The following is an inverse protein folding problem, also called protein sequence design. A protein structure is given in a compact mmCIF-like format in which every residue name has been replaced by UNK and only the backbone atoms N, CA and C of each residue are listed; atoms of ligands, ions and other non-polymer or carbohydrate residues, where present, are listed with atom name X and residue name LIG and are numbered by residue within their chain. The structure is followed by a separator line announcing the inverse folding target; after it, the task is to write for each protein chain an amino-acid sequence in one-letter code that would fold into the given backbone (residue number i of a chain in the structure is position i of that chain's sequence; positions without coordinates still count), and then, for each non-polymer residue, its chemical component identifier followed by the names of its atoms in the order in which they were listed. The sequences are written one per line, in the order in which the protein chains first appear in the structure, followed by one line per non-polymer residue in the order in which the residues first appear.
data_IF_988831688386
#
_entry.id   IF_988831688386
#
_cell.length_a   1.000
_cell.length_b   1.000
_cell.length_c   1.000
_cell.angle_alpha   90.00
_cell.angle_beta   90.00
_cell.angle_gamma   90.00
#
_symmetry.space_group_name_H-M   'P 1'
#
loop_
_entity.id
_entity.type
_entity.pdbx_description
1 polymer ?
#
# COMPACT_ATOMS: atom_id res chain seq x y z
N UNK A 1 -33.24 -26.70 -0.16
CA UNK A 1 -33.05 -26.05 1.15
C UNK A 1 -31.80 -27.30 1.43
N UNK A 2 -30.84 -26.72 1.36
CA UNK A 2 -29.34 -27.02 1.46
C UNK A 2 -29.10 -27.11 2.60
N UNK A 3 -29.08 -28.25 3.71
CA UNK A 3 -28.46 -28.08 5.17
C UNK A 3 -27.09 -28.55 5.49
N UNK A 4 -26.13 -27.32 5.02
CA UNK A 4 -25.26 -27.45 5.97
C UNK A 4 -24.25 -26.10 6.57
N UNK A 5 -24.69 -25.52 7.58
CA UNK A 5 -24.85 -24.56 7.96
C UNK A 5 -23.94 -24.55 8.97
N UNK A 6 -22.87 -24.99 9.03
CA UNK A 6 -21.54 -24.58 9.99
C UNK A 6 -20.61 -23.82 9.00
N UNK A 7 -20.40 -22.74 9.15
CA UNK A 7 -19.35 -21.83 8.60
C UNK A 7 -18.08 -22.02 9.43
N UNK A 8 -17.62 -22.75 8.58
CA UNK A 8 -15.96 -23.09 8.39
C UNK A 8 -14.92 -21.78 8.46
N UNK A 9 -14.41 -20.86 9.57
CA UNK A 9 -13.73 -20.34 9.60
C UNK A 9 -12.39 -20.81 9.19
N UNK A 10 -12.40 -20.59 7.85
CA UNK A 10 -11.15 -20.90 7.03
C UNK A 10 -9.61 -20.03 7.91
N UNK A 11 -9.76 -18.91 8.39
CA UNK A 11 -8.70 -17.86 8.86
C UNK A 11 -7.92 -17.25 7.80
N UNK A 12 -6.72 -17.31 7.77
CA UNK A 12 -6.46 -16.13 6.97
C UNK A 12 -5.93 -17.26 5.92
N UNK A 13 -6.10 -17.01 4.18
CA UNK A 13 -5.69 -17.35 3.10
C UNK A 13 -4.51 -16.31 2.66
N UNK A 14 -3.59 -17.43 1.91
CA UNK A 14 -2.96 -16.74 0.80
C UNK A 14 -2.81 -16.65 -0.04
N UNK A 15 -2.05 -16.12 -1.37
CA UNK A 15 -1.84 -16.40 -2.95
C UNK A 15 -1.09 -17.93 -2.28
N UNK A 16 -1.59 -18.51 -3.97
CA UNK A 16 -0.67 -19.74 -4.11
C UNK A 16 0.51 -19.42 -5.46
N UNK A 17 1.01 -20.38 -5.91
CA UNK A 17 1.85 -20.53 -6.91
C UNK A 17 1.37 -19.40 -7.97
N UNK A 18 2.13 -18.98 -9.26
CA UNK A 18 1.74 -18.47 -9.87
C UNK A 18 1.60 -19.03 -11.24
N UNK A 19 0.49 -19.64 -11.63
CA UNK A 19 -0.04 -20.35 -12.86
C UNK A 19 0.56 -19.73 -14.20
N UNK A 20 -0.23 -18.45 -14.27
CA UNK A 20 0.48 -17.81 -15.61
C UNK A 20 0.39 -15.87 -15.28
N UNK A 21 1.14 -15.72 -16.18
CA UNK A 21 1.83 -14.28 -16.82
C UNK A 21 1.14 -13.68 -17.65
N UNK A 22 0.93 -12.66 -18.05
CA UNK A 22 0.51 -11.92 -19.16
C UNK A 22 1.34 -10.33 -18.55
N UNK A 23 1.69 -9.68 -20.08
CA UNK A 23 1.75 -8.35 -20.30
C UNK A 23 1.29 -7.82 -20.67
N UNK A 24 0.97 -6.36 -20.60
CA UNK A 24 0.13 -5.39 -21.77
C UNK A 24 0.57 -4.12 -21.19
N UNK A 25 1.39 -3.49 -22.34
CA UNK A 25 2.10 -2.17 -21.92
C UNK A 25 3.08 -2.11 -20.62
N UNK A 26 2.23 -1.56 -19.60
CA UNK A 26 2.73 -1.04 -18.83
C UNK A 26 2.15 -1.69 -17.26
N UNK A 27 0.99 -2.87 -17.47
CA UNK A 27 0.82 -3.19 -16.72
C UNK A 27 1.06 -4.83 -16.69
N UNK A 28 1.47 -5.70 -15.50
CA UNK A 28 1.84 -6.84 -15.62
C UNK A 28 0.61 -7.79 -14.78
N UNK A 29 -0.01 -8.93 -14.98
CA UNK A 29 -0.80 -9.73 -14.41
C UNK A 29 -0.28 -10.78 -14.20
N UNK A 30 -0.33 -11.24 -12.85
CA UNK A 30 -0.11 -12.63 -12.19
C UNK A 30 -1.19 -13.55 -11.80
N UNK A 31 -1.35 -14.38 -12.18
CA UNK A 31 -2.36 -15.19 -11.61
C UNK A 31 -2.20 -16.83 -11.34
N UNK A 32 -2.59 -16.66 -9.83
CA UNK A 32 -2.29 -17.97 -9.40
C UNK A 32 -3.17 -19.65 -8.77
N UNK A 33 -2.89 -20.38 -8.87
CA UNK A 33 -3.45 -21.56 -9.02
C UNK A 33 -4.89 -21.48 -7.74
N UNK A 34 -4.75 -20.43 -6.84
CA UNK A 34 -5.93 -20.15 -5.99
C UNK A 34 -7.08 -19.43 -6.57
N UNK A 35 -6.70 -18.57 -7.83
CA UNK A 35 -7.57 -17.45 -7.97
C UNK A 35 -7.13 -16.26 -7.55
N UNK A 36 -6.03 -16.22 -6.97
CA UNK A 36 -5.76 -14.55 -6.43
C UNK A 36 -5.06 -14.32 -8.22
N UNK A 37 -5.24 -13.28 -7.94
CA UNK A 37 -4.55 -12.54 -8.94
C UNK A 37 -4.20 -11.02 -8.73
N UNK A 38 -2.76 -11.18 -9.00
CA UNK A 38 -1.55 -9.52 -8.85
C UNK A 38 -1.56 -8.78 -10.10
N UNK A 39 -2.73 -7.51 -10.17
CA UNK A 39 -1.97 -6.33 -11.47
C UNK A 39 -0.77 -5.66 -10.93
N UNK A 40 0.21 -5.43 -11.39
CA UNK A 40 1.25 -4.80 -11.13
C UNK A 40 1.34 -4.07 -12.36
N UNK A 41 0.78 -2.13 -11.83
CA UNK A 41 1.19 -1.41 -13.26
C UNK A 41 2.19 -0.33 -12.53
N UNK A 42 3.44 -0.15 -13.96
CA UNK A 42 4.18 0.85 -13.69
C UNK A 42 3.44 2.09 -14.32
N UNK A 43 3.51 2.81 -13.22
CA UNK A 43 2.70 4.21 -13.59
C UNK A 43 4.20 5.21 -13.85
N UNK A 44 5.43 5.22 -12.63
CA UNK A 44 6.50 5.66 -13.21
C UNK A 44 7.97 4.51 -13.17
N UNK A 45 9.05 5.08 -13.39
CA UNK A 45 10.11 4.66 -13.01
C UNK A 45 10.40 4.28 -10.89
N UNK A 46 10.02 5.32 -10.79
CA UNK A 46 9.52 5.60 -8.72
C UNK A 46 8.59 5.31 -8.54
N UNK A 47 6.62 4.67 -9.25
CA UNK A 47 6.01 4.63 -8.73
C UNK A 47 5.38 3.59 -9.31
N UNK A 48 5.20 2.27 -8.66
CA UNK A 48 4.50 0.86 -8.46
C UNK A 48 3.06 0.84 -8.20
N UNK A 49 2.14 0.59 -8.80
CA UNK A 49 0.57 -0.08 -8.11
C UNK A 49 0.52 -1.31 -8.13
N UNK A 50 0.18 -1.64 -6.96
CA UNK A 50 0.06 -3.18 -6.79
C UNK A 50 -1.79 -3.12 -6.19
N UNK A 51 -2.49 -4.20 -7.39
CA UNK A 51 -4.02 -4.53 -6.68
C UNK A 51 -3.99 -6.59 -7.09
N UNK A 52 -4.68 -6.57 -6.17
CA UNK A 52 -4.70 -7.51 -5.80
C UNK A 52 -6.27 -8.10 -5.28
N UNK A 53 -6.75 -9.32 -6.55
CA UNK A 53 -8.38 -9.42 -6.53
C UNK A 53 -8.36 -11.09 -5.45
N UNK A 54 -9.13 -11.96 -4.88
CA UNK A 54 -9.44 -13.33 -4.79
C UNK A 54 -10.21 -13.95 -5.71
N UNK A 55 -11.10 -12.68 -6.11
CA UNK A 55 -12.07 -13.51 -6.88
C UNK A 55 -12.18 -13.76 -8.47
N UNK A 56 -10.71 -13.64 -8.71
CA UNK A 56 -10.44 -13.63 -10.28
C UNK A 56 -10.61 -12.63 -11.47
N UNK A 57 -10.95 -11.48 -10.81
CA UNK A 57 -11.41 -10.55 -11.84
C UNK A 57 -11.43 -9.33 -10.64
N UNK A 58 -11.22 -8.11 -11.33
CA UNK A 58 -10.53 -6.95 -10.83
C UNK A 58 -12.26 -5.93 -10.82
N UNK A 59 -12.81 -5.68 -9.63
CA UNK A 59 -13.40 -4.09 -9.79
C UNK A 59 -12.99 -3.18 -11.08
N UNK A 60 -14.04 -2.63 -11.15
CA UNK A 60 -13.85 -1.25 -11.66
C UNK A 60 -13.02 -0.29 -11.45
N UNK A 61 -12.23 -0.20 -12.26
CA UNK A 61 -10.26 0.62 -11.63
C UNK A 61 -11.41 2.18 -11.56
N UNK A 62 -11.26 2.88 -10.74
CA UNK A 62 -11.43 3.64 -10.00
C UNK A 62 -11.16 4.62 -8.64
N UNK A 63 -10.31 5.67 -8.38
CA UNK A 63 -10.21 6.56 -7.04
C UNK A 63 -10.61 7.04 -7.07
N UNK A 64 -11.04 7.68 -5.55
CA UNK A 64 -11.31 9.48 -5.50
C UNK A 64 -10.28 10.14 -5.10
N UNK A 65 -9.01 9.66 -5.14
CA UNK A 65 -7.80 10.41 -4.56
C UNK A 65 -6.89 10.96 -5.95
N UNK A 66 -7.23 9.87 -6.66
CA UNK A 66 -5.71 9.83 -7.91
C UNK A 66 -6.43 10.76 -9.39
N UNK A 67 -5.68 11.73 -9.64
CA UNK A 67 -5.81 12.70 -10.25
C UNK A 67 -5.53 12.33 -11.72
N UNK A 68 -6.84 12.53 -12.67
CA UNK A 68 -7.03 11.79 -13.96
C UNK A 68 -5.64 12.67 -14.96
N UNK A 69 -5.18 13.78 -14.37
CA UNK A 69 -4.20 14.50 -15.46
C UNK A 69 -2.73 14.45 -14.67
N UNK A 70 -2.91 13.71 -13.56
CA UNK A 70 -1.49 12.78 -12.91
C UNK A 70 -0.23 12.23 -13.89
N UNK A 71 0.89 12.52 -13.90
CA UNK A 71 1.79 12.42 -14.97
C UNK A 71 1.88 11.07 -14.57
N UNK A 72 2.27 10.06 -16.54
CA UNK A 72 2.38 8.90 -16.03
C UNK A 72 3.41 7.91 -17.29
N UNK A 73 4.26 7.76 -17.08
CA UNK A 73 5.34 7.07 -18.55
C UNK A 73 6.40 6.60 -17.42
N UNK A 74 7.45 5.90 -17.84
CA UNK A 74 8.69 5.43 -17.48
C UNK A 74 9.56 5.40 -18.34
N UNK A 75 10.89 5.86 -17.72
CA UNK A 75 12.13 5.30 -19.26
C UNK A 75 12.65 4.20 -19.42
N UNK A 76 12.20 3.25 -18.31
CA UNK A 76 13.04 1.89 -18.58
C UNK A 76 12.10 0.75 -18.04
N UNK A 77 11.63 -0.05 -18.67
CA UNK A 77 11.00 -1.17 -17.74
C UNK A 77 11.59 -2.43 -18.88
N UNK A 78 11.83 -3.28 -18.05
CA UNK A 78 12.82 -4.88 -18.46
C UNK A 78 11.77 -5.76 -17.38
N UNK A 79 11.71 -6.93 -17.88
CA UNK A 79 11.07 -8.27 -17.22
C UNK A 79 11.86 -9.07 -17.39
N UNK A 80 12.47 -9.50 -16.62
CA UNK A 80 13.23 -11.13 -16.38
C UNK A 80 12.33 -12.23 -15.89
N UNK A 81 12.63 -13.67 -15.98
CA UNK A 81 11.84 -14.67 -15.82
C UNK A 81 12.76 -15.20 -15.51
N UNK A 82 12.78 -15.53 -14.39
CA UNK A 82 14.01 -16.56 -13.41
C UNK A 82 13.03 -18.04 -12.86
N UNK A 83 13.71 -19.01 -12.40
CA UNK A 83 13.34 -20.07 -11.95
C UNK A 83 12.34 -19.76 -11.02
N UNK A 84 12.33 -18.91 -9.90
CA UNK A 84 11.99 -18.41 -8.58
C UNK A 84 11.05 -16.96 -8.68
N UNK A 85 11.28 -16.71 -9.65
CA UNK A 85 10.74 -15.05 -9.81
C UNK A 85 10.71 -14.75 -10.57
N UNK A 86 9.70 -13.63 -10.88
CA UNK A 86 9.96 -12.33 -11.86
C UNK A 86 10.56 -11.24 -11.36
N UNK A 87 11.10 -10.40 -11.95
CA UNK A 87 11.88 -9.71 -11.66
C UNK A 87 11.69 -8.36 -12.51
N UNK A 88 11.27 -7.55 -12.32
CA UNK A 88 10.61 -6.33 -13.10
C UNK A 88 11.51 -4.96 -12.46
N UNK A 89 12.50 -4.93 -13.51
CA UNK A 89 13.13 -3.27 -13.71
C UNK A 89 12.97 -2.47 -14.51
N UNK A 90 13.34 -0.88 -13.22
CA UNK A 90 13.22 0.11 -13.83
C UNK A 90 14.02 1.12 -13.80
N UNK A 91 14.39 2.33 -14.00
CA UNK A 91 15.39 3.16 -13.82
C UNK A 91 15.65 3.16 -12.49
N UNK A 92 14.42 3.08 -11.39
CA UNK A 92 15.32 3.40 -10.03
C UNK A 92 14.64 2.34 -8.99
N UNK A 93 13.88 1.34 -9.51
CA UNK A 93 13.44 0.22 -8.68
C UNK A 93 13.79 -1.11 -9.10
N UNK A 94 14.22 -1.93 -8.59
CA UNK A 94 13.87 -3.34 -8.85
C UNK A 94 12.27 -3.94 -8.21
N UNK A 95 11.94 -4.56 -8.65
CA UNK A 95 10.70 -5.49 -7.99
C UNK A 95 10.75 -6.66 -8.58
N UNK A 96 11.01 -7.91 -7.57
CA UNK A 96 10.84 -9.42 -7.20
C UNK A 96 9.72 -9.76 -6.87
N UNK A 97 9.06 -10.55 -7.86
CA UNK A 97 7.81 -10.94 -7.17
C UNK A 97 7.96 -12.65 -7.36
N UNK A 98 8.08 -13.43 -6.16
CA UNK A 98 8.39 -14.61 -5.79
C UNK A 98 7.04 -15.39 -6.35
N UNK A 99 7.48 -16.73 -7.57
CA UNK A 99 6.64 -17.73 -8.03
C UNK A 99 5.67 -18.46 -6.75
N UNK A 100 6.08 -18.90 -5.95
CA UNK A 100 5.84 -19.63 -4.81
C UNK A 100 4.32 -18.99 -4.17
N UNK A 101 4.59 -17.71 -3.61
CA UNK A 101 3.52 -17.64 -3.08
C UNK A 101 3.13 -15.72 -3.29
N UNK A 102 3.44 -15.06 -4.64
CA UNK A 102 3.06 -13.82 -5.21
C UNK A 102 4.17 -12.74 -3.94
N UNK A 103 4.86 -12.94 -2.76
CA UNK A 103 5.63 -12.34 -2.22
C UNK A 103 6.21 -11.22 -2.73
N UNK A 104 6.62 -9.84 -2.74
CA UNK A 104 6.68 -9.00 -3.13
C UNK A 104 8.31 -8.46 -2.51
N UNK A 105 9.12 -8.05 -3.22
CA UNK A 105 10.82 -7.43 -2.67
C UNK A 105 11.13 -6.42 -3.71
N UNK A 106 10.94 -5.34 -2.90
CA UNK A 106 11.35 -4.26 -3.52
C UNK A 106 12.83 -3.48 -3.10
N UNK A 107 13.72 -3.41 -4.32
CA UNK A 107 15.51 -2.84 -4.37
C UNK A 107 15.74 -1.62 -4.79
N UNK A 108 15.92 -0.31 -4.98
CA UNK A 108 16.84 0.41 -5.53
C UNK A 108 17.97 -0.10 -6.38
N UNK A 109 17.56 0.20 -7.79
CA UNK A 109 18.12 -0.32 -9.18
C UNK A 109 19.70 0.18 -8.77
N UNK A 110 19.73 1.29 -7.81
CA UNK A 110 21.20 2.34 -7.95
C UNK A 110 22.42 1.66 -7.47
N UNK A 111 21.79 0.91 -6.37
CA UNK A 111 22.86 -0.24 -5.20
C UNK A 111 22.54 -0.96 -5.10
N UNK A 112 21.17 -2.08 -5.22
CA UNK A 112 20.75 -3.19 -5.32
C UNK A 112 20.39 -3.14 -3.75
N UNK A 113 20.22 -2.51 -3.01
CA UNK A 113 19.77 -2.12 -1.69
C UNK A 113 18.06 -2.72 -1.34
N UNK A 114 17.62 -3.59 -0.50
CA UNK A 114 16.13 -3.79 -0.53
C UNK A 114 15.42 -2.21 0.05
N UNK A 115 14.69 -1.95 -0.22
CA UNK A 115 13.47 -0.92 0.06
C UNK A 115 12.39 -1.49 1.16
N UNK A 116 11.93 -2.46 0.65
CA UNK A 116 10.60 -2.75 1.54
C UNK A 116 10.13 -4.51 0.86
N UNK A 117 9.84 -4.99 1.67
CA UNK A 117 10.16 -6.29 1.34
C UNK A 117 8.41 -7.29 2.08
N UNK A 118 7.94 -7.57 1.62
CA UNK A 118 6.70 -8.72 2.05
C UNK A 118 6.80 -9.61 3.17
N UNK A 119 6.63 -9.81 4.51
CA UNK A 119 6.83 -10.42 5.77
C UNK A 119 5.65 -11.79 5.06
N UNK A 120 4.29 -11.79 5.50
CA UNK A 120 3.89 -12.56 4.56
C UNK A 120 3.10 -12.18 3.71
N UNK A 121 3.14 -10.74 3.56
CA UNK A 121 2.62 -10.57 1.91
C UNK A 121 1.35 -10.14 2.18
N UNK A 122 0.04 -10.32 0.40
CA UNK A 122 -1.00 -9.92 0.18
C UNK A 122 -1.17 -11.34 1.44
N UNK A 123 -2.97 -11.41 2.06
CA UNK A 123 -3.53 -12.16 2.63
C UNK A 123 -4.94 -12.15 2.75
N UNK A 124 -5.92 -12.35 2.61
CA UNK A 124 -7.25 -11.96 3.42
C UNK A 124 -7.87 -13.17 4.25
N UNK A 125 -9.07 -12.50 4.62
CA UNK A 125 -10.05 -13.53 5.86
C UNK A 125 -11.33 -13.56 4.61
N UNK A 126 -12.21 -14.47 5.20
CA UNK A 126 -13.73 -13.88 4.74
C UNK A 126 -14.65 -13.30 5.64
N UNK A 127 -15.47 -12.41 5.37
CA UNK A 127 -16.04 -11.67 6.39
C UNK A 127 -17.53 -12.19 6.66
N UNK A 128 -17.69 -13.09 7.06
CA UNK A 128 -18.62 -13.26 7.04
C UNK A 128 -20.26 -11.85 7.43
N UNK A 129 -19.59 -11.30 8.46
CA UNK A 129 -20.34 -10.76 9.22
C UNK A 129 -20.76 -9.35 8.24
N UNK A 130 -19.46 -9.05 7.25
CA UNK A 130 -19.88 -8.08 6.60
C UNK A 130 -20.24 -7.98 5.25
N UNK A 131 -19.91 -9.26 5.02
CA UNK A 131 -19.86 -9.98 3.47
C UNK A 131 -18.36 -9.92 2.73
N UNK A 132 -18.13 -10.70 1.95
CA UNK A 132 -16.69 -10.04 1.38
C UNK A 132 -15.44 -10.65 1.89
N UNK A 133 -14.19 -10.06 1.81
CA UNK A 133 -13.03 -10.01 2.18
C UNK A 133 -12.16 -8.99 2.82
N UNK A 134 -11.67 -9.36 4.29
CA UNK A 134 -10.79 -8.52 4.56
C UNK A 134 -9.57 -8.46 3.79
N UNK A 135 -8.94 -7.86 3.20
CA UNK A 135 -7.87 -7.76 2.37
C UNK A 135 -6.97 -7.28 3.23
N UNK A 136 -5.55 -7.83 3.80
CA UNK A 136 -4.16 -7.52 4.40
C UNK A 136 -3.06 -7.82 3.40
N UNK A 137 -2.10 -6.53 4.52
CA UNK A 137 -0.93 -6.87 3.71
C UNK A 137 0.53 -6.49 4.58
N UNK A 138 0.86 -7.28 4.98
CA UNK A 138 2.46 -7.82 6.16
C UNK A 138 3.86 -7.13 4.99
N UNK A 139 4.43 -6.05 5.46
CA UNK A 139 5.78 -5.87 5.53
C UNK A 139 6.98 -6.47 6.31
N UNK A 140 7.98 -6.43 5.99
CA UNK A 140 9.09 -6.74 7.12
C UNK A 140 9.25 -5.34 7.58
N UNK A 141 9.29 -4.83 8.97
CA UNK A 141 10.20 -3.97 8.98
C UNK A 141 11.67 -3.77 9.20
N UNK A 142 12.09 -2.84 8.68
CA UNK A 142 13.84 -3.12 8.69
C UNK A 142 14.45 -2.27 9.41
N UNK A 143 16.03 -2.66 10.17
CA UNK A 143 16.04 -1.89 11.00
C UNK A 143 16.32 -0.50 10.95
N UNK A 144 16.00 -0.04 12.41
CA UNK A 144 15.88 1.73 12.28
C UNK A 144 14.95 2.18 11.45
N UNK A 145 14.14 1.76 11.34
CA UNK A 145 12.78 2.41 9.99
C UNK A 145 11.74 2.92 11.07
N UNK A 146 11.44 4.04 10.56
CA UNK A 146 10.28 5.31 11.33
C UNK A 146 9.32 5.09 10.41
N UNK A 147 8.26 5.59 10.46
CA UNK A 147 7.38 5.87 10.16
C UNK A 147 6.51 6.60 10.48
N UNK A 148 5.89 8.19 9.33
CA UNK A 148 5.34 9.39 8.80
C UNK A 148 4.07 9.21 8.67
N UNK A 149 3.17 9.95 8.35
CA UNK A 149 2.33 10.57 7.89
C UNK A 149 0.56 9.87 8.53
N UNK A 150 0.17 9.22 7.66
CA UNK A 150 -1.82 9.05 8.25
C UNK A 150 -2.63 10.08 8.28
N UNK A 151 -2.28 11.75 7.96
CA UNK A 151 -2.73 12.41 8.06
C UNK A 151 -2.72 13.14 9.13
N UNK A 152 -3.82 13.75 10.50
CA UNK A 152 -3.81 14.28 11.25
C UNK A 152 -4.37 13.76 12.24
N UNK A 153 -3.30 12.41 12.46
CA UNK A 153 -3.28 11.85 14.09
C UNK A 153 -2.37 12.34 15.16
N UNK A 154 -3.24 12.47 16.28
CA UNK A 154 -2.54 13.41 17.06
C UNK A 154 -1.67 12.33 18.05
N UNK A 155 -0.25 11.95 17.86
CA UNK A 155 0.68 11.42 17.94
C UNK A 155 2.23 12.35 17.61
N UNK A 156 2.75 11.43 18.15
CA UNK A 156 4.77 11.92 17.90
C UNK A 156 4.48 11.46 16.44
N UNK A 157 5.24 12.24 15.87
CA UNK A 157 5.74 12.31 14.58
C UNK A 157 5.95 11.16 13.96
N UNK A 158 7.10 10.50 14.92
CA UNK A 158 6.68 8.25 14.57
C UNK A 158 6.13 7.81 14.96
N UNK A 159 5.70 7.31 14.05
CA UNK A 159 4.39 6.46 14.21
C UNK A 159 4.88 4.41 14.78
N UNK A 160 6.13 4.71 15.09
CA UNK A 160 6.57 3.23 15.06
C UNK A 160 6.12 3.05 16.64
N UNK A 161 5.92 1.87 16.48
CA UNK A 161 5.46 0.98 17.74
C UNK A 161 3.73 1.00 18.37
N UNK A 162 3.27 1.89 17.11
CA UNK A 162 2.02 2.36 17.36
C UNK A 162 0.61 1.64 16.39
N UNK A 163 -0.47 1.33 16.26
CA UNK A 163 -1.34 0.99 15.32
C UNK A 163 -2.72 2.13 15.33
N UNK A 164 -3.03 2.61 14.14
CA UNK A 164 -4.06 3.19 13.68
C UNK A 164 -5.32 2.80 13.67
N UNK A 165 -6.39 3.41 13.42
CA UNK A 165 -7.26 3.28 12.50
C UNK A 165 -7.53 4.54 11.74
N UNK A 166 -8.20 4.62 10.25
CA UNK A 166 -7.96 5.36 9.17
C UNK A 166 -10.23 5.35 9.32
N UNK A 167 -10.77 5.88 10.35
CA UNK A 167 -12.30 6.19 9.89
C UNK A 167 -12.94 7.38 10.22
N UNK A 168 -13.08 8.51 9.35
CA UNK A 168 -13.69 9.87 9.39
C UNK A 168 -14.64 9.70 10.58
N UNK A 169 -14.27 10.29 11.83
CA UNK A 169 -14.70 10.33 12.96
C UNK A 169 -14.66 11.77 14.10
N UNK A 170 -15.51 12.00 13.93
CA UNK A 170 -16.01 13.64 14.69
C UNK A 170 -15.77 13.36 16.55
N UNK A 171 -14.45 13.42 16.57
CA UNK A 171 -14.05 13.55 18.21
C UNK A 171 -13.91 14.41 18.70
N UNK A 172 -14.46 15.32 19.15
CA UNK A 172 -14.85 16.58 19.86
C UNK A 172 -14.10 16.33 21.12
N UNK A 173 -12.85 17.57 21.05
CA UNK A 173 -12.35 17.70 22.54
C UNK A 173 -11.15 16.58 22.33
N UNK A 174 -10.68 15.73 21.30
CA UNK A 174 -9.62 14.74 21.57
C UNK A 174 -8.51 15.56 22.11
N UNK A 175 -7.79 14.23 23.11
CA UNK A 175 -6.63 14.22 23.36
C UNK A 175 -5.59 13.89 22.63
N UNK A 176 -3.82 13.80 23.55
CA UNK A 176 -3.04 13.55 23.00
C UNK A 176 -3.62 11.48 22.88
N UNK A 177 -3.11 10.77 21.61
CA UNK A 177 -3.53 9.49 21.55
C UNK A 177 -4.74 8.99 21.27
N UNK A 178 -5.56 10.20 20.61
CA UNK A 178 -6.84 9.62 20.77
C UNK A 178 -6.71 9.38 19.06
N UNK A 179 -7.51 8.24 18.96
CA UNK A 179 -7.63 7.79 17.44
C UNK A 179 -8.53 6.81 17.07
N UNK A 180 -9.17 6.43 16.34
CA UNK A 180 -9.35 7.69 15.29
C UNK A 180 -10.28 9.30 15.25
N UNK A 181 -9.99 9.72 14.13
CA UNK A 181 -10.27 11.31 14.39
C UNK A 181 -10.77 11.92 12.83
N UNK A 182 -10.83 13.03 12.65
CA UNK A 182 -11.38 13.78 11.37
C UNK A 182 -10.74 13.34 10.23
N UNK A 183 -9.63 12.68 9.79
CA UNK A 183 -8.98 12.96 8.47
C UNK A 183 -8.51 11.32 8.69
N UNK A 184 -9.37 10.56 7.04
CA UNK A 184 -8.40 9.01 7.18
C UNK A 184 -7.65 9.40 5.83
N UNK A 185 -6.27 9.43 6.14
CA UNK A 185 -5.45 9.73 4.62
C UNK A 185 -4.93 8.58 5.07
N UNK A 186 -5.32 7.50 3.99
CA UNK A 186 -4.04 6.19 4.16
C UNK A 186 -3.25 6.13 3.56
N UNK A 187 -1.94 7.09 3.90
CA UNK A 187 -0.42 7.03 3.24
C UNK A 187 0.59 7.61 4.13
N UNK A 188 1.46 6.75 4.43
CA UNK A 188 2.87 6.86 4.85
C UNK A 188 3.71 6.90 4.36
N UNK A 189 4.69 7.23 5.19
CA UNK A 189 6.57 7.14 4.54
C UNK A 189 7.13 6.35 5.38
N UNK A 190 8.18 5.25 4.95
CA UNK A 190 8.79 4.29 5.54
C UNK A 190 10.46 5.33 5.40
N UNK A 191 10.94 5.04 6.01
CA UNK A 191 12.56 5.81 6.22
C UNK A 191 13.68 5.04 7.14
N UNK A 192 14.42 4.14 6.07
CA UNK A 192 15.27 3.69 7.02
C UNK A 192 16.73 3.73 5.93
N UNK A 193 17.88 3.96 6.68
CA UNK A 193 19.29 3.38 6.09
C UNK A 193 19.64 4.74 4.81
N UNK A 194 19.00 5.14 5.12
CA UNK A 194 19.12 7.45 4.03
C UNK A 194 18.06 7.12 3.02
N UNK A 195 17.03 5.80 2.74
CA UNK A 195 15.94 6.00 1.71
C UNK A 195 14.77 5.88 2.54
N UNK A 196 13.93 6.42 1.55
CA UNK A 196 12.20 6.71 1.76
C UNK A 196 11.98 6.45 0.74
N UNK A 197 10.45 5.77 1.06
CA UNK A 197 9.26 5.21 0.12
C UNK A 197 8.00 5.54 0.98
N UNK A 198 7.37 5.59 -0.03
CA UNK A 198 5.56 6.01 0.49
C UNK A 198 4.85 4.62 0.07
N UNK A 199 4.32 4.69 0.87
CA UNK A 199 2.66 3.51 0.56
C UNK A 199 1.97 3.97 0.75
N UNK A 200 0.62 4.54 -0.46
CA UNK A 200 -0.85 5.24 -0.03
C UNK A 200 -1.45 3.92 -0.83
N UNK A 201 -2.15 3.05 0.35
CA UNK A 201 -3.12 2.39 0.34
C UNK A 201 -4.68 3.04 0.16
N UNK A 202 -5.00 2.64 -1.53
CA UNK A 202 -5.95 3.10 -2.21
C UNK A 202 -7.23 2.46 -2.03
N UNK A 203 -7.51 2.32 -0.80
CA UNK A 203 -8.93 1.74 0.12
C UNK A 203 -9.92 2.91 1.13
N UNK A 204 -11.04 2.81 0.54
CA UNK A 204 -11.77 4.17 1.10
C UNK A 204 -12.71 3.48 2.23
N UNK A 205 -12.77 2.01 2.59
CA UNK A 205 -13.56 1.13 3.73
C UNK A 205 -12.42 1.82 4.88
N UNK A 206 -12.82 0.90 5.87
CA UNK A 206 -11.97 1.28 6.88
C UNK A 206 -10.81 0.54 7.14
N UNK A 207 -10.19 1.30 7.30
CA UNK A 207 -8.50 0.70 7.39
C UNK A 207 -7.93 0.54 8.53
N UNK A 208 -7.19 0.33 8.50
CA UNK A 208 -5.98 0.14 9.81
C UNK A 208 -4.38 -0.33 9.30
N UNK A 209 -3.67 0.25 10.12
CA UNK A 209 -2.64 0.72 9.80
C UNK A 209 -1.41 0.21 10.98
N UNK A 210 -0.66 -1.15 11.24
CA UNK A 210 0.38 -1.34 12.38
C UNK A 210 1.73 -1.03 11.94
N UNK A 211 2.51 -0.56 12.60
CA UNK A 211 3.43 -0.01 12.80
C UNK A 211 4.63 -0.67 13.83
N UNK A 212 4.67 -2.08 14.01
CA UNK A 212 5.43 -2.41 14.61
C UNK A 212 4.84 -2.99 16.20
N UNK A 213 3.64 -2.42 16.52
CA UNK A 213 3.26 -2.80 17.69
C UNK A 213 2.33 -4.13 17.94
N UNK A 214 1.62 -5.05 17.54
CA UNK A 214 1.60 -6.24 17.39
C UNK A 214 2.92 -7.06 17.47
N UNK A 215 3.71 -6.80 16.26
CA UNK A 215 5.24 -7.60 16.01
C UNK A 215 6.08 -6.72 16.11
N UNK A 216 7.16 -6.32 16.64
CA UNK A 216 8.50 -5.83 16.46
C UNK A 216 9.07 -5.49 15.30
N UNK A 217 8.98 -6.36 13.98
CA UNK A 217 9.49 -6.63 13.07
C UNK A 217 8.67 -6.80 11.22
N UNK A 218 7.25 -6.45 11.88
CA UNK A 218 6.52 -6.33 11.48
C UNK A 218 5.65 -5.16 10.98
N UNK A 219 4.95 -4.54 9.84
CA UNK A 219 4.45 -3.34 9.47
C UNK A 219 3.12 -3.82 8.56
N UNK A 220 2.15 -3.56 9.17
CA UNK A 220 0.89 -3.91 7.95
C UNK A 220 -0.26 -3.00 7.79
N UNK A 221 -0.90 -3.23 7.30
CA UNK A 221 -2.40 -2.73 6.74
C UNK A 221 -3.35 -3.48 6.35
N UNK A 222 -4.52 -3.14 6.71
CA UNK A 222 -5.89 -3.94 5.80
C UNK A 222 -6.78 -3.14 6.09
N UNK A 223 -8.12 -3.40 5.10
CA UNK A 223 -9.63 -2.70 4.91
C UNK A 223 -10.58 -3.94 5.44
N UNK A 224 -11.53 -3.50 5.86
CA UNK A 224 -12.33 -4.49 6.31
C UNK A 224 -13.23 -4.82 4.71
N UNK A 225 -12.82 -4.55 3.91
CA UNK A 225 -13.53 -4.38 2.26
C UNK A 225 -12.68 -4.25 0.99
N UNK A 226 -13.42 -4.45 0.03
CA UNK A 226 -12.29 -3.78 -1.54
C UNK A 226 -11.22 -4.63 -1.50
N UNK A 227 -11.01 -4.08 -2.60
CA UNK A 227 -9.33 -4.97 -3.34
C UNK A 227 -8.46 -4.37 -2.34
N UNK A 228 -7.21 -4.97 -2.35
CA UNK A 228 -5.53 -4.64 -1.78
C UNK A 228 -5.26 -3.69 -3.02
N UNK A 229 -5.59 -2.70 -2.89
CA UNK A 229 -4.90 -1.88 -3.79
C UNK A 229 -4.00 -0.63 -3.65
N UNK A 230 -2.75 -0.87 -3.34
CA UNK A 230 -2.06 0.31 -3.24
C UNK A 230 -0.35 0.59 -3.92
N UNK A 231 -0.41 1.91 -3.73
CA UNK A 231 0.87 2.21 -4.64
C UNK A 231 1.91 2.10 -3.84
N UNK A 232 2.92 2.02 -4.22
CA UNK A 232 4.68 2.00 -3.62
C UNK A 232 5.07 3.17 -4.90
N UNK A 233 5.47 4.47 -3.41
CA UNK A 233 6.05 5.45 -4.08
C UNK A 233 7.70 5.56 -3.84
N UNK A 234 8.37 5.49 -4.35
CA UNK A 234 9.98 5.74 -4.29
C UNK A 234 10.50 6.87 -4.31
N UNK A 235 11.60 7.38 -3.18
CA UNK A 235 12.30 8.39 -3.42
C UNK A 235 12.95 8.58 -2.27
N UNK A 236 14.59 8.72 -2.80
CA UNK A 236 15.30 8.59 -1.61
C UNK A 236 15.51 9.46 -0.67
N UNK A 237 14.78 10.74 -1.26
CA UNK A 237 14.98 11.55 -0.15
C UNK A 237 12.90 11.86 0.36
N UNK A 238 12.99 11.97 1.57
CA UNK A 238 11.86 11.71 2.03
C UNK A 238 10.30 13.26 1.26
N UNK A 239 11.72 14.37 0.51
CA UNK A 239 10.88 15.47 -0.49
C UNK A 239 10.43 14.44 -1.50
N UNK A 240 11.33 13.51 -2.15
CA UNK A 240 10.95 13.22 -3.54
C UNK A 240 9.46 12.15 -3.46
N UNK A 241 9.38 11.23 -2.55
CA UNK A 241 8.10 10.56 -1.63
C UNK A 241 6.78 11.38 -1.92
N UNK A 242 7.02 12.67 -0.96
CA UNK A 242 5.77 13.70 -1.16
C UNK A 242 5.42 14.26 -2.34
N UNK A 243 6.64 14.49 -3.31
CA UNK A 243 6.64 15.27 -4.02
C UNK A 243 6.28 13.94 -5.37
N UNK A 244 5.91 12.88 -5.71
CA UNK A 244 5.42 11.76 -6.18
C UNK A 244 4.09 11.95 -5.92
N UNK A 245 3.85 11.55 -4.35
CA UNK A 245 2.45 11.25 -3.98
C UNK A 245 1.51 12.59 -4.39
N UNK A 246 1.91 13.97 -4.28
CA UNK A 246 1.25 14.66 -4.43
C UNK A 246 1.04 15.17 -6.20
N UNK A 247 2.09 14.38 -6.96
CA UNK A 247 1.57 14.50 -8.13
C UNK A 247 0.59 13.86 -8.82
N UNK A 248 0.54 12.52 -8.05
CA UNK A 248 -0.19 11.33 -8.25
C UNK A 248 -1.98 11.88 -8.08
N UNK A 249 -2.09 12.44 -6.45
CA UNK A 249 -3.09 12.58 -6.11
C UNK A 249 -3.55 14.45 -6.04
N UNK A 250 -2.74 15.10 -7.15
CA UNK A 250 -3.04 16.81 -7.10
C UNK A 250 -2.78 17.58 -6.34
N UNK A 251 -1.55 18.35 -6.94
CA UNK A 251 -1.04 19.80 -6.18
C UNK A 251 -1.78 20.62 -5.27
N UNK A 252 -1.52 20.77 -4.18
CA UNK A 252 -2.10 21.73 -2.95
C UNK A 252 -2.12 23.41 -4.32
N UNK A 253 -2.98 23.82 -3.87
CA UNK A 253 -3.54 25.11 -4.84
C UNK A 253 -2.83 26.01 -3.31
N UNK A 254 -2.14 27.13 -4.16
CA UNK A 254 -1.95 28.00 -3.08
C UNK A 254 -3.32 28.58 -2.41
N UNK A 255 -3.16 29.32 -1.34
CA UNK A 255 -4.09 29.89 -1.05
C UNK A 255 -4.00 31.34 -0.78
N UNK A 256 -4.95 32.23 -1.25
CA UNK A 256 -4.88 33.60 -1.32
C UNK A 256 -4.09 34.71 0.13
N UNK A 257 -3.31 35.57 -0.24
CA UNK A 257 -2.73 35.98 0.77
C UNK A 257 -4.01 36.45 2.34
N UNK A 258 -5.26 36.53 2.10
CA UNK A 258 -5.64 36.62 2.92
C UNK A 258 -5.73 35.79 3.90
N UNK A 259 -5.61 34.49 3.01
CA UNK A 259 -5.74 33.04 4.21
C UNK A 259 -4.05 32.81 4.95
N UNK A 260 -3.66 33.62 4.97
CA UNK A 260 -2.20 33.93 5.27
C UNK A 260 -1.87 34.71 6.31
N UNK A 261 -3.05 35.40 6.58
CA UNK A 261 -2.92 36.33 7.67
C UNK A 261 -2.96 35.91 8.92
N UNK A 262 -1.81 36.18 9.54
CA UNK A 262 -1.91 35.52 10.95
C UNK A 262 -2.49 36.65 11.55
N UNK A 263 -3.88 36.94 12.55
CA UNK A 263 -3.74 37.87 13.36
C UNK A 263 -3.30 38.26 14.34
N UNK A 264 -2.99 39.70 14.37
CA UNK A 264 -1.76 40.27 15.82
C UNK A 264 -2.98 39.79 16.70
N UNK A 265 -1.31 39.20 17.51
CA UNK A 265 -1.99 38.41 19.01
C UNK A 265 -2.17 39.79 19.77
#
# INVERSE_FOLDING_TARGET
MILNTELEYKGNLFPSNITKYSKDVDVLHFSTSNNVILKLTVLRDSVLRFTYTTVGKFERDFSYAIDEDASRGYNHLEITDDEEKYVVTTSKLICHIHKSDLRISLYDAADNKIICEDELGFHWEESYELGGDIVKMSKAAQNGESYYGLGDKPEHLNLKGRRFENWATDSYAFGKHTDPIYKAIPFYTGLHNGKSYGIFFDNTFRTYFDFCSERRNVTSFWAQGGEMNYYFIYGPKMQDVVKNYTDLTGTPRITTIMGLRVPPM
#
